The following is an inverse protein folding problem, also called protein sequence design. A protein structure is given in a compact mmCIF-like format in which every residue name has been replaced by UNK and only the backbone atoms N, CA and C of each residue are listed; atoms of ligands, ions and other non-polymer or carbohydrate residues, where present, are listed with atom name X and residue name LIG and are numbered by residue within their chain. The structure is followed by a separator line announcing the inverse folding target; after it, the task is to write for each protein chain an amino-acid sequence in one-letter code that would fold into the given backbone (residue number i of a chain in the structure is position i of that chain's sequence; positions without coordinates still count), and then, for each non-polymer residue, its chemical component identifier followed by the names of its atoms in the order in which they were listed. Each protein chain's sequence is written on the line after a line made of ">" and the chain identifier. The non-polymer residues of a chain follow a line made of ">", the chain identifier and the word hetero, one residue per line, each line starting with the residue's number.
data_IF_048760043003
#
_entry.id   IF_048760043003
#
_cell.length_a   1.000
_cell.length_b   1.000
_cell.length_c   1.000
_cell.angle_alpha   90.00
_cell.angle_beta   90.00
_cell.angle_gamma   90.00
#
_symmetry.space_group_name_H-M   'P 1'
#
loop_
_entity.id
_entity.type
_entity.pdbx_description
1 polymer ?
#
# COMPACT_ATOMS: atom_id res chain seq x y z
N UNK A 1 15.64 -3.84 11.64
CA UNK A 1 14.32 -2.96 11.05
C UNK A 1 13.57 -2.51 12.36
N UNK A 2 13.32 -1.71 12.42
CA UNK A 2 12.31 -0.99 13.47
C UNK A 2 10.81 -1.31 13.10
N UNK A 3 10.21 -1.31 13.95
CA UNK A 3 8.72 -1.88 14.03
C UNK A 3 7.89 -0.29 14.05
N UNK A 4 6.88 -0.27 13.74
CA UNK A 4 6.12 -1.33 12.80
C UNK A 4 7.11 -1.43 11.65
N UNK A 5 6.66 -2.54 10.65
CA UNK A 5 7.14 -2.52 9.51
C UNK A 5 5.90 -2.06 8.14
N UNK A 6 6.06 -0.80 7.67
CA UNK A 6 5.14 -0.54 6.45
C UNK A 6 5.90 -1.05 5.15
N UNK A 7 4.70 -1.58 4.54
CA UNK A 7 4.89 -2.37 3.42
C UNK A 7 4.23 -1.29 1.88
N UNK A 8 5.09 -0.36 1.31
CA UNK A 8 4.83 0.61 0.34
C UNK A 8 4.82 0.16 -1.09
N UNK A 9 3.75 0.59 -1.94
CA UNK A 9 4.27 0.16 -3.11
C UNK A 9 2.74 0.55 -3.85
N UNK A 10 2.55 0.20 -5.20
CA UNK A 10 1.30 0.20 -5.96
C UNK A 10 0.36 -0.45 -5.96
N UNK A 11 -1.04 -0.51 -6.33
CA UNK A 11 -1.56 -1.70 -6.15
C UNK A 11 -0.91 -2.92 -7.05
N UNK A 12 -1.55 -3.50 -6.86
CA UNK A 12 -1.18 -5.14 -7.23
C UNK A 12 0.13 -6.10 -7.09
N UNK A 13 1.15 -4.70 -6.28
CA UNK A 13 2.51 -5.14 -6.07
C UNK A 13 2.65 -6.38 -4.88
N UNK A 14 1.58 -6.56 -4.14
CA UNK A 14 1.36 -7.61 -3.28
C UNK A 14 1.69 -7.54 -1.69
N UNK A 15 1.70 -5.97 -1.49
CA UNK A 15 2.07 -5.66 -0.04
C UNK A 15 0.94 -6.59 0.74
N UNK A 16 0.01 -7.00 0.57
CA UNK A 16 -1.19 -7.82 1.35
C UNK A 16 -0.93 -9.25 1.66
N UNK A 17 -0.36 -10.08 0.17
CA UNK A 17 -0.39 -11.48 0.71
C UNK A 17 1.02 -11.50 0.79
N UNK A 18 2.36 -10.48 0.48
CA UNK A 18 3.79 -10.79 0.58
C UNK A 18 4.03 -10.14 2.78
N UNK A 19 3.00 -9.71 3.03
CA UNK A 19 2.95 -8.66 4.32
C UNK A 19 2.15 -9.70 5.37
N UNK A 20 1.27 -10.49 4.92
CA UNK A 20 0.51 -11.43 5.91
C UNK A 20 1.68 -12.75 5.92
N UNK A 21 2.38 -13.58 4.73
CA UNK A 21 3.22 -14.34 5.05
C UNK A 21 4.22 -13.88 6.11
N UNK A 22 4.74 -12.72 5.66
CA UNK A 22 6.26 -12.10 6.51
C UNK A 22 6.11 -11.89 7.53
N UNK A 23 4.13 -11.03 8.76
CA UNK A 23 4.00 -11.32 9.36
C UNK A 23 4.03 -12.71 10.08
N UNK A 24 3.22 -14.12 9.47
CA UNK A 24 3.67 -15.59 9.86
C UNK A 24 4.43 -15.67 10.31
N UNK A 25 5.85 -15.53 9.07
CA UNK A 25 7.07 -16.13 9.41
C UNK A 25 7.45 -15.48 10.80
N UNK A 26 7.02 -14.35 11.03
CA UNK A 26 7.78 -13.73 12.54
C UNK A 26 6.95 -13.82 13.68
N UNK A 27 6.14 -13.96 13.52
CA UNK A 27 4.49 -14.69 14.12
C UNK A 27 4.28 -13.33 15.03
N UNK A 28 4.20 -12.33 14.21
CA UNK A 28 3.63 -10.83 14.75
C UNK A 28 2.19 -10.28 13.99
N UNK A 29 1.79 -9.58 14.84
CA UNK A 29 0.64 -9.43 13.81
C UNK A 29 0.65 -8.70 12.49
N UNK A 30 -0.44 -8.69 11.20
CA UNK A 30 -0.71 -7.86 9.81
C UNK A 30 -2.05 -7.14 10.34
N UNK A 31 -1.84 -5.93 9.83
CA UNK A 31 -2.36 -4.95 10.05
C UNK A 31 -2.60 -4.23 8.52
N UNK A 32 -3.88 -4.29 7.90
CA UNK A 32 -4.36 -3.59 6.50
C UNK A 32 -4.62 -2.28 6.91
N UNK A 33 -4.43 -1.35 6.53
CA UNK A 33 -4.53 0.23 6.59
C UNK A 33 -6.44 0.06 6.47
N UNK A 34 -6.67 -0.44 5.22
CA UNK A 34 -7.74 0.09 4.57
C UNK A 34 -9.06 -0.71 5.13
N UNK A 35 -8.37 -1.83 5.70
CA UNK A 35 -9.00 -2.57 6.26
C UNK A 35 -9.50 -1.69 7.59
N UNK A 36 -8.83 -1.17 8.89
CA UNK A 36 -9.01 -0.50 9.69
C UNK A 36 -9.26 1.08 9.14
N UNK A 37 -9.68 1.61 7.96
CA UNK A 37 -10.34 2.84 7.71
C UNK A 37 -11.90 2.49 7.19
N UNK A 38 -12.23 1.06 6.80
CA UNK A 38 -13.27 0.62 6.79
C UNK A 38 -14.03 0.02 8.18
N UNK A 39 -13.35 -0.20 8.55
CA UNK A 39 -13.81 -0.39 10.24
C UNK A 39 -14.32 0.77 11.01
N UNK A 40 -13.29 1.80 11.09
CA UNK A 40 -13.96 2.80 11.99
C UNK A 40 -14.48 3.56 11.16
N UNK A 41 -15.23 3.99 9.73
CA UNK A 41 -15.85 4.37 9.24
C UNK A 41 -16.87 3.92 8.93
N UNK A 42 -17.22 2.29 9.24
CA UNK A 42 -18.65 1.32 9.07
C UNK A 42 -18.94 1.47 7.15
N UNK A 43 -18.08 1.91 6.95
CA UNK A 43 -18.55 1.53 5.20
C UNK A 43 -17.07 1.27 3.98
N UNK A 44 -17.50 0.93 3.18
CA UNK A 44 -16.17 0.09 2.20
C UNK A 44 -15.39 1.80 1.56
N UNK A 45 -14.26 1.30 1.10
CA UNK A 45 -13.60 2.20 0.52
C UNK A 45 -14.14 3.21 -0.29
N UNK A 46 -14.46 2.41 -1.07
CA UNK A 46 -15.56 2.87 -2.70
C UNK A 46 -16.52 4.21 -1.85
N UNK A 47 -17.40 3.90 -0.64
CA UNK A 47 -18.29 3.92 -0.44
C UNK A 47 -17.93 5.27 0.15
N UNK A 48 -16.66 5.68 0.96
CA UNK A 48 -16.00 6.88 1.76
C UNK A 48 -16.17 7.38 0.72
N UNK A 49 -15.49 7.44 -0.50
CA UNK A 49 -14.97 7.93 -1.29
C UNK A 49 -16.63 8.47 -2.23
N UNK A 50 -17.27 7.71 -2.43
CA UNK A 50 -18.88 8.15 -3.14
C UNK A 50 -19.23 9.38 -2.57
N UNK A 51 -19.02 9.32 -1.09
CA UNK A 51 -20.19 9.74 -0.02
C UNK A 51 -19.40 10.78 0.35
N UNK A 52 -18.29 10.89 0.42
CA UNK A 52 -17.57 12.20 1.39
C UNK A 52 -16.39 12.57 0.11
N UNK A 53 -16.28 12.50 -0.63
CA UNK A 53 -14.90 12.33 -1.17
C UNK A 53 -13.57 12.12 -1.06
N UNK A 54 -12.46 12.55 -2.20
CA UNK A 54 -11.12 12.28 -1.80
C UNK A 54 -10.26 12.89 -0.98
N UNK A 55 -10.43 13.74 -0.42
CA UNK A 55 -10.12 15.24 0.93
C UNK A 55 -10.46 14.45 1.78
N UNK A 56 -11.63 14.04 2.25
CA UNK A 56 -12.25 13.65 3.35
C UNK A 56 -11.82 12.01 3.99
N UNK A 57 -11.56 11.13 2.53
CA UNK A 57 -10.55 9.79 2.66
C UNK A 57 -9.48 10.30 2.72
N UNK A 58 -8.79 10.83 2.47
CA UNK A 58 -7.20 11.30 2.77
C UNK A 58 -7.07 11.83 4.03
N UNK A 59 -7.52 12.49 4.99
CA UNK A 59 -7.61 12.80 6.01
C UNK A 59 -7.79 11.47 7.10
N UNK A 60 -9.14 11.00 7.08
CA UNK A 60 -9.35 9.34 7.87
C UNK A 60 -8.02 8.57 7.40
N UNK A 61 -7.62 8.27 6.48
CA UNK A 61 -6.65 7.58 5.80
C UNK A 61 -5.27 8.07 7.21
N UNK A 62 -4.80 9.51 6.62
CA UNK A 62 -3.76 10.04 7.81
C UNK A 62 -4.49 9.87 9.28
N UNK A 63 -5.18 9.90 9.99
CA UNK A 63 -5.47 9.22 11.12
C UNK A 63 -5.49 8.53 11.78
N UNK A 64 -6.12 7.57 11.09
CA UNK A 64 -5.90 5.74 11.12
C UNK A 64 -4.30 5.30 10.91
N UNK A 65 -3.66 6.00 9.81
CA UNK A 65 -2.20 5.67 10.13
C UNK A 65 -1.60 6.06 11.49
N UNK A 66 -1.74 7.44 11.75
CA UNK A 66 -1.36 7.55 12.86
C UNK A 66 -2.24 7.39 14.30
N UNK A 67 -2.33 6.11 13.94
CA UNK A 67 -3.40 5.68 15.52
C UNK A 67 -2.83 3.97 15.74
N UNK A 68 -2.23 4.22 14.52
CA UNK A 68 -0.86 2.75 15.34
C UNK A 68 0.06 3.04 16.25
N UNK A 69 0.39 2.23 17.18
CA UNK A 69 0.96 2.62 17.88
C UNK A 69 2.25 2.22 17.69
N UNK A 70 2.81 4.03 18.19
CA UNK A 70 4.57 3.72 17.66
C UNK A 70 4.85 2.38 18.20
N UNK A 71 6.22 1.42 17.73
CA UNK A 71 6.81 0.44 18.39
C UNK A 71 5.78 -0.74 18.42
N UNK A 72 4.70 -0.71 18.03
CA UNK A 72 3.46 -1.67 17.74
C UNK A 72 4.46 -3.27 16.72
N UNK A 73 4.94 -4.04 17.36
CA UNK A 73 5.31 -5.09 16.19
C UNK A 73 4.19 -5.84 15.23
N UNK A 74 4.12 -4.95 14.23
CA UNK A 74 3.06 -5.65 13.44
C UNK A 74 3.82 -5.38 11.75
N UNK A 75 3.67 -6.25 11.02
CA UNK A 75 3.87 -5.52 9.45
C UNK A 75 2.25 -4.98 9.02
N UNK A 76 2.31 -3.50 8.42
CA UNK A 76 0.93 -2.84 8.07
C UNK A 76 1.62 -2.39 6.64
N UNK A 77 0.50 -3.06 6.11
CA UNK A 77 0.11 -2.73 4.66
C UNK A 77 -0.48 -1.26 4.20
N UNK A 78 -0.08 -0.28 3.88
CA UNK A 78 -0.92 0.99 3.26
C UNK A 78 -1.61 0.82 1.77
N UNK A 79 -2.42 1.93 1.97
CA UNK A 79 -2.87 2.17 -0.08
C UNK A 79 -2.04 2.70 -0.50
N UNK A 80 -1.48 2.33 -1.94
CA UNK A 80 -0.86 3.11 -2.98
C UNK A 80 -1.28 4.34 -2.66
N UNK A 81 -1.95 5.01 -2.38
CA UNK A 81 -1.89 6.82 -2.53
C UNK A 81 -1.38 7.03 -1.09
N UNK A 82 -1.53 6.60 0.01
CA UNK A 82 -1.41 6.51 1.15
C UNK A 82 0.33 7.77 1.42
N UNK A 83 1.50 6.80 1.02
CA UNK A 83 2.14 8.30 1.27
C UNK A 83 2.48 9.55 0.73
N UNK A 84 1.36 9.44 -0.24
CA UNK A 84 1.81 10.95 -1.03
C UNK A 84 0.76 11.65 -0.37
N UNK A 85 0.32 12.10 0.65
CA UNK A 85 -0.84 12.99 1.16
C UNK A 85 -0.49 13.30 2.54
N UNK A 86 -0.91 13.99 2.98
CA UNK A 86 -0.34 14.50 4.53
C UNK A 86 0.78 14.43 5.52
N UNK A 87 2.29 14.57 4.68
CA UNK A 87 3.09 14.25 5.10
C UNK A 87 3.24 12.39 5.51
N UNK A 88 2.54 11.79 4.95
CA UNK A 88 2.08 10.11 5.89
C UNK A 88 3.55 9.73 5.58
N UNK A 89 4.70 9.89 4.28
CA UNK A 89 5.70 9.11 3.94
C UNK A 89 6.77 9.39 5.27
N UNK A 90 6.80 11.26 5.82
CA UNK A 90 7.43 11.31 6.48
C UNK A 90 7.43 10.72 8.17
N UNK A 91 6.22 10.76 8.24
CA UNK A 91 5.68 9.92 9.34
C UNK A 91 5.82 8.94 9.55
N UNK A 92 5.75 7.82 8.31
CA UNK A 92 6.18 6.49 8.40
C UNK A 92 7.49 6.02 8.79
N UNK A 93 8.34 6.93 7.77
CA UNK A 93 9.79 7.17 8.14
C UNK A 93 10.57 7.35 9.49
N UNK A 94 9.20 7.69 10.47
CA UNK A 94 9.57 8.31 11.57
C UNK A 94 9.83 7.70 12.82
N UNK A 95 8.07 6.47 12.33
CA UNK A 95 8.18 5.66 13.67
C UNK A 95 8.35 4.49 13.18
N UNK A 96 8.89 4.25 11.96
CA UNK A 96 9.35 2.85 11.61
C UNK A 96 10.18 2.39 10.95
N UNK A 97 10.09 1.22 9.83
CA UNK A 97 10.81 0.56 8.71
C UNK A 97 10.07 0.84 7.76
N UNK A 98 9.88 1.49 6.64
CA UNK A 98 9.34 1.37 5.23
C UNK A 98 9.96 0.62 4.38
N UNK A 99 8.77 -0.46 3.69
CA UNK A 99 9.59 -0.97 3.00
C UNK A 99 8.67 -1.04 1.40
N UNK A 100 9.54 -0.09 0.35
CA UNK A 100 8.88 0.18 -0.89
C UNK A 100 8.48 -1.40 -1.88
N UNK A 101 7.77 -1.98 -2.13
CA UNK A 101 7.49 -3.25 -2.78
C UNK A 101 7.60 -2.39 -4.52
N UNK A 102 8.94 -3.02 -5.13
CA UNK A 102 9.18 -1.89 -6.22
C UNK A 102 8.83 -3.25 -7.10
N UNK A 103 8.08 -2.92 -8.40
CA UNK A 103 7.50 -4.12 -9.54
C UNK A 103 8.03 -3.57 -10.76
N UNK A 104 7.89 -3.99 -11.54
CA UNK A 104 7.81 -3.50 -13.19
C UNK A 104 6.35 -3.15 -13.69
N UNK A 105 6.21 -2.30 -14.52
CA UNK A 105 4.95 -1.76 -14.82
C UNK A 105 4.56 -3.11 -15.56
N UNK A 106 5.33 -3.60 -16.23
CA UNK A 106 4.85 -5.55 -16.98
C UNK A 106 4.17 -6.03 -15.98
N UNK A 107 4.88 -6.58 -14.79
CA UNK A 107 4.21 -7.31 -13.77
C UNK A 107 3.09 -6.80 -12.82
N UNK A 108 3.20 -5.23 -13.13
CA UNK A 108 1.91 -4.90 -12.32
C UNK A 108 0.14 -5.35 -13.48
N UNK A 109 0.84 -4.24 -14.81
CA UNK A 109 -0.42 -4.96 -15.60
C UNK A 109 -0.78 -5.95 -15.96
N UNK A 110 -0.07 -7.11 -15.84
CA UNK A 110 -0.46 -8.72 -15.73
C UNK A 110 -0.82 -9.08 -15.06
N UNK A 111 -1.04 -8.73 -13.92
CA UNK A 111 -1.49 -8.47 -12.10
C UNK A 111 -2.81 -8.16 -12.28
N UNK A 112 -3.32 -7.04 -12.58
CA UNK A 112 -4.35 -6.18 -12.60
C UNK A 112 -5.17 -6.38 -13.91
N UNK A 113 -4.54 -6.96 -14.60
CA UNK A 113 -5.75 -7.88 -15.75
C UNK A 113 -6.08 -8.73 -15.08
N UNK A 114 -5.61 -9.95 -14.26
CA UNK A 114 -5.91 -11.04 -13.81
C UNK A 114 -6.82 -10.30 -12.72
N UNK A 115 -6.94 -9.24 -12.12
CA UNK A 115 -8.12 -9.21 -10.60
C UNK A 115 -8.66 -7.60 -11.15
N UNK A 116 -8.40 -7.29 -12.66
CA UNK A 116 -8.99 -6.07 -12.43
C UNK A 116 -10.36 -5.79 -12.24
N UNK A 117 -11.66 -6.91 -12.56
CA UNK A 117 -13.14 -6.65 -12.09
C UNK A 117 -13.50 -6.45 -10.69
N UNK A 118 -12.19 -7.45 -9.84
CA UNK A 118 -12.56 -7.08 -8.36
C UNK A 118 -11.93 -5.47 -8.15
N UNK A 119 -11.68 -4.35 -8.92
CA UNK A 119 -11.04 -3.44 -8.19
C UNK A 119 -11.94 -2.05 -9.43
N UNK A 120 -12.69 -1.35 -8.45
CA UNK A 120 -13.72 -0.50 -9.05
C UNK A 120 -12.65 0.66 -10.10
N UNK A 121 -11.72 0.85 -9.57
CA UNK A 121 -10.72 2.03 -10.41
C UNK A 121 -10.48 1.55 -11.78
N UNK A 122 -10.03 0.57 -11.86
CA UNK A 122 -10.22 -0.09 -12.86
C UNK A 122 -10.74 -1.32 -14.00
N UNK A 123 -11.59 -1.29 -13.27
CA UNK A 123 -12.50 -2.34 -13.41
C UNK A 123 -13.04 -2.68 -15.11
N UNK A 124 -13.20 -0.96 -15.41
CA UNK A 124 -13.34 -0.37 -16.81
C UNK A 124 -12.73 -0.29 -18.26
N UNK A 125 -11.25 -0.35 -17.55
CA UNK A 125 -10.49 0.26 -18.70
C UNK A 125 -10.14 -0.93 -19.27
N UNK A 126 -9.85 -0.17 -21.09
CA UNK A 126 -8.91 -1.34 -22.04
C UNK A 126 -7.56 -1.51 -21.51
N UNK A 127 -7.11 -2.42 -22.02
CA UNK A 127 -5.58 -2.57 -21.92
C UNK A 127 -4.78 -1.81 -21.79
N UNK A 128 -5.50 -0.79 -23.26
CA UNK A 128 -4.15 0.34 -23.28
C UNK A 128 -4.46 1.24 -22.22
N UNK A 129 -5.77 1.95 -21.85
CA UNK A 129 -6.19 2.60 -20.95
C UNK A 129 -5.82 2.04 -19.81
N UNK A 130 -5.68 0.60 -19.83
CA UNK A 130 -4.88 0.38 -17.95
C UNK A 130 -3.41 0.53 -18.12
N UNK A 131 -2.74 0.49 -19.02
CA UNK A 131 -1.53 0.20 -19.12
C UNK A 131 -1.05 2.20 -18.92
N UNK A 132 -1.54 2.55 -19.63
CA UNK A 132 -1.90 4.42 -19.57
C UNK A 132 -1.94 4.88 -18.15
N UNK A 133 -2.63 4.18 -17.24
CA UNK A 133 -3.38 4.57 -15.98
C UNK A 133 -2.06 4.15 -15.00
N UNK A 134 -1.33 2.98 -15.47
CA UNK A 134 -0.40 2.54 -14.55
C UNK A 134 1.08 3.51 -14.89
N UNK A 135 1.03 3.62 -16.10
CA UNK A 135 2.38 4.54 -16.05
C UNK A 135 1.93 6.26 -15.79
N UNK A 136 1.14 6.86 -15.83
CA UNK A 136 0.36 7.85 -15.12
C UNK A 136 0.66 8.16 -13.59
N UNK A 137 0.03 6.78 -13.29
CA UNK A 137 0.08 6.85 -11.69
C UNK A 137 1.40 6.73 -10.94
N UNK A 138 2.32 5.57 -11.47
CA UNK A 138 3.22 5.50 -11.31
C UNK A 138 4.34 6.51 -11.29
N UNK A 139 4.35 7.67 -12.24
CA UNK A 139 5.27 8.73 -12.16
C UNK A 139 5.12 9.79 -11.42
N UNK A 140 3.59 9.53 -10.88
CA UNK A 140 2.94 10.32 -9.87
C UNK A 140 3.50 10.11 -8.45
N UNK A 141 3.76 8.92 -8.19
CA UNK A 141 3.87 8.61 -6.90
C UNK A 141 5.05 7.93 -6.64
N UNK A 142 6.06 7.59 -7.52
CA UNK A 142 7.34 6.84 -7.28
C UNK A 142 8.15 7.90 -6.17
N UNK A 143 8.13 9.51 -6.31
CA UNK A 143 9.16 10.11 -6.01
C UNK A 143 8.80 9.86 -4.20
N UNK A 144 7.53 9.45 -3.57
CA UNK A 144 7.10 9.17 -2.49
C UNK A 144 7.58 7.75 -2.35
N UNK A 145 7.38 6.85 -2.82
CA UNK A 145 7.79 5.45 -2.57
C UNK A 145 9.32 5.60 -2.22
N UNK A 146 10.02 6.07 -3.92
CA UNK A 146 11.73 5.91 -3.51
C UNK A 146 12.06 6.63 -1.73
N UNK A 147 11.11 7.50 -0.97
CA UNK A 147 11.49 7.49 0.50
C UNK A 147 11.72 6.97 1.11
N UNK A 148 11.01 5.33 0.78
CA UNK A 148 11.33 4.01 1.60
C UNK A 148 12.72 4.20 1.86
N UNK A 149 12.78 3.54 3.21
CA UNK A 149 13.90 2.77 4.31
C UNK A 149 14.40 2.16 3.60
N UNK A 150 13.83 0.96 2.81
CA UNK A 150 14.25 -0.31 1.90
C UNK A 150 13.46 -0.33 0.73
N UNK A 151 13.99 -0.13 -0.93
CA UNK A 151 13.86 -0.56 -1.52
C UNK A 151 13.93 -2.20 -2.03
N UNK A 152 12.62 -2.81 -1.84
CA UNK A 152 12.63 -4.52 -2.71
C UNK A 152 12.13 -4.76 -3.47
N UNK A 153 13.19 -5.41 -4.64
CA UNK A 153 12.73 -5.48 -5.86
C UNK A 153 11.71 -6.97 -5.92
N UNK A 154 10.91 -6.28 -5.45
CA UNK A 154 9.36 -7.67 -5.85
C UNK A 154 9.21 -8.70 -7.13
N UNK A 155 9.87 -8.36 -7.94
CA UNK A 155 9.65 -9.34 -9.28
C UNK A 155 10.53 -10.37 -9.36
N UNK A 156 11.65 -10.02 -8.27
CA UNK A 156 12.55 -11.64 -8.17
C UNK A 156 12.88 -12.28 -6.90
N UNK A 157 12.25 -11.24 -5.47
CA UNK A 157 13.03 -12.12 -4.47
C UNK A 157 11.66 -11.92 -3.84
N UNK A 158 11.80 -12.77 -2.76
CA UNK A 158 10.70 -13.06 -1.23
C UNK A 158 10.96 -12.56 -0.36
N UNK A 159 9.59 -11.33 0.07
CA UNK A 159 10.22 -10.35 1.07
C UNK A 159 10.53 -11.19 2.52
N UNK A 160 10.55 -12.61 2.77
CA UNK A 160 11.05 -13.19 3.67
C UNK A 160 12.72 -13.40 3.82
N UNK A 161 12.99 -12.76 2.64
CA UNK A 161 14.62 -12.33 2.41
C UNK A 161 15.56 -11.48 3.25
N UNK A 162 14.72 -10.80 3.77
CA UNK A 162 15.09 -9.40 4.46
C UNK A 162 14.87 -9.43 6.08
N UNK A 163 14.77 -10.65 5.92
CA UNK A 163 14.41 -11.15 7.70
C UNK A 163 15.01 -12.48 8.09
N UNK A 164 15.83 -13.08 7.60
CA UNK A 164 16.72 -13.88 7.39
C UNK A 164 18.03 -13.69 8.01
#
# INVERSE_FOLDING_TARGET
>A
MNYPIFLIGFMASGKTSKGQKLARKLNIPFIDLDHKIEEKENKTISGIFENNGEKYFRQVEAEVLRSIPKHEKAIVAVGGGTPCFHDNMEYINSVGTSIYLKRSESRILGRLRQSKQKRPLVANLSDLELKAFITERLLQRSAYYEKATVIFNADDNQLSDLVN
#
